data_IF_682521686995
#
_entry.id   IF_682521686995
#
_cell.length_a   1.000
_cell.length_b   1.000
_cell.length_c   1.000
_cell.angle_alpha   90.00
_cell.angle_beta   90.00
_cell.angle_gamma   90.00
#
_symmetry.space_group_name_H-M   'P 1'
#
loop_
_entity.id
_entity.type
_entity.pdbx_description
1 polymer ?
#
# COMPACT_ATOMS: atom_id res chain seq x y z
N UNK A 1 10.32 6.98 24.59
CA UNK A 1 9.53 7.93 24.47
C UNK A 1 8.33 7.63 23.33
N UNK A 2 7.08 8.24 23.78
CA UNK A 2 5.95 7.47 22.84
C UNK A 2 5.79 8.73 22.00
N UNK A 3 5.91 9.14 20.71
CA UNK A 3 5.50 10.10 19.92
C UNK A 3 3.64 9.37 19.85
N UNK A 4 3.19 10.53 20.23
CA UNK A 4 2.00 11.18 20.09
C UNK A 4 1.50 10.53 19.09
N UNK A 5 0.18 10.07 18.56
CA UNK A 5 -0.75 9.48 17.06
C UNK A 5 -0.79 10.43 16.50
N UNK A 6 -0.52 11.96 16.96
CA UNK A 6 -1.12 13.13 16.11
C UNK A 6 0.43 13.21 15.19
N UNK A 7 1.32 13.47 16.06
CA UNK A 7 2.63 13.65 15.47
C UNK A 7 3.09 12.65 14.37
N UNK A 8 2.68 11.45 14.63
CA UNK A 8 2.86 10.48 13.27
C UNK A 8 1.84 10.83 11.81
N UNK A 9 0.50 10.96 12.55
CA UNK A 9 -0.31 11.69 11.30
C UNK A 9 0.59 12.57 10.58
N UNK A 10 0.69 13.98 11.68
CA UNK A 10 1.30 15.04 10.23
C UNK A 10 2.86 14.48 9.93
N UNK A 11 3.46 13.52 9.93
CA UNK A 11 4.98 12.85 10.07
C UNK A 11 4.48 11.97 8.44
N UNK A 12 2.95 11.35 8.39
CA UNK A 12 2.48 10.81 7.47
C UNK A 12 2.61 11.55 6.51
N UNK A 13 1.62 12.91 6.78
CA UNK A 13 1.55 13.60 6.05
C UNK A 13 2.61 14.37 5.18
N UNK A 14 3.36 14.49 6.28
CA UNK A 14 5.03 15.43 6.00
C UNK A 14 5.32 14.86 4.74
N UNK A 15 5.68 13.65 5.06
CA UNK A 15 6.61 12.59 3.96
C UNK A 15 5.56 12.59 2.71
N UNK A 16 4.29 12.24 2.85
CA UNK A 16 3.43 12.38 1.35
C UNK A 16 3.59 13.66 0.77
N UNK A 17 4.13 15.11 1.73
CA UNK A 17 3.88 16.13 0.70
C UNK A 17 5.03 16.50 0.28
N UNK A 18 6.58 15.50 0.34
CA UNK A 18 7.95 15.90 0.30
C UNK A 18 7.85 15.18 -1.54
N UNK A 19 7.09 14.30 -1.84
CA UNK A 19 6.95 14.00 -2.66
C UNK A 19 6.33 15.10 -4.17
N UNK A 20 6.88 15.58 -5.08
CA UNK A 20 6.51 16.88 -5.84
C UNK A 20 5.46 16.05 -6.81
N UNK A 21 4.98 14.65 -7.14
CA UNK A 21 3.87 14.62 -7.82
C UNK A 21 2.77 14.35 -6.57
N UNK A 22 2.73 14.88 -5.76
CA UNK A 22 1.71 14.60 -4.80
C UNK A 22 1.30 16.24 -3.84
N UNK A 23 2.66 16.99 -4.64
CA UNK A 23 2.27 18.05 -4.21
C UNK A 23 1.22 19.40 -4.97
N UNK A 24 0.77 19.17 -6.62
CA UNK A 24 0.09 19.75 -7.00
C UNK A 24 -0.87 19.23 -7.69
N UNK A 25 -1.97 19.10 -6.43
CA UNK A 25 -3.37 18.33 -6.40
C UNK A 25 -4.49 19.39 -7.13
N UNK A 26 -4.29 20.52 -7.21
CA UNK A 26 -5.01 21.03 -7.82
C UNK A 26 -4.71 21.31 -9.32
N UNK A 27 -5.58 20.61 -9.90
CA UNK A 27 -5.51 20.82 -11.56
C UNK A 27 -5.64 19.45 -12.70
N UNK A 28 -6.37 18.73 -12.82
CA UNK A 28 -7.00 17.38 -13.51
C UNK A 28 -6.28 16.30 -13.10
N UNK A 29 -7.40 15.65 -12.49
CA UNK A 29 -7.70 14.25 -12.38
C UNK A 29 -8.25 13.83 -13.67
N UNK A 30 -7.42 13.03 -14.43
CA UNK A 30 -7.84 12.54 -15.56
C UNK A 30 -8.57 11.16 -15.21
N UNK A 31 -9.88 10.88 -15.72
CA UNK A 31 -10.14 9.54 -15.72
C UNK A 31 -10.26 8.43 -17.25
N UNK A 32 -9.13 7.96 -17.08
CA UNK A 32 -8.52 6.72 -18.14
C UNK A 32 -8.42 5.43 -18.06
N UNK A 33 -9.53 4.72 -19.10
CA UNK A 33 -9.94 3.89 -19.27
C UNK A 33 -8.39 2.92 -19.88
N UNK A 34 -7.22 3.29 -19.96
CA UNK A 34 -6.59 2.06 -20.50
C UNK A 34 -5.50 2.53 -19.48
N UNK A 35 -4.92 1.32 -18.82
CA UNK A 35 -4.02 1.02 -18.07
C UNK A 35 -2.81 0.64 -18.60
N UNK A 36 -1.81 1.78 -18.29
CA UNK A 36 -0.52 1.83 -18.96
C UNK A 36 0.18 0.89 -17.69
N UNK A 37 0.80 -0.03 -17.88
CA UNK A 37 1.44 -1.28 -17.08
C UNK A 37 3.59 -0.26 -16.77
N UNK A 38 3.55 0.39 -17.72
CA UNK A 38 5.23 1.26 -17.66
C UNK A 38 4.67 2.30 -16.81
N UNK A 39 3.51 2.37 -16.98
CA UNK A 39 3.44 3.92 -15.72
C UNK A 39 2.97 3.29 -14.68
N UNK A 40 2.43 2.14 -14.16
CA UNK A 40 2.09 1.67 -12.65
C UNK A 40 3.42 1.05 -12.12
N UNK A 41 4.23 0.94 -13.07
CA UNK A 41 5.51 0.29 -11.95
C UNK A 41 6.20 1.07 -11.81
N UNK A 42 6.52 2.33 -12.39
CA UNK A 42 7.11 3.34 -12.31
C UNK A 42 6.48 3.79 -11.20
N UNK A 43 5.18 4.11 -10.68
CA UNK A 43 4.53 5.13 -9.35
C UNK A 43 4.88 3.85 -8.51
N UNK A 44 4.78 2.40 -8.76
CA UNK A 44 4.97 1.26 -7.71
C UNK A 44 6.38 1.63 -6.96
N UNK A 45 7.65 2.30 -7.92
CA UNK A 45 8.72 2.41 -7.29
C UNK A 45 8.90 3.70 -6.62
N UNK A 46 8.37 4.85 -7.04
CA UNK A 46 8.10 6.13 -5.92
C UNK A 46 7.49 5.42 -4.32
N UNK A 47 6.17 4.75 -4.83
CA UNK A 47 5.73 4.27 -3.33
C UNK A 47 6.26 3.92 -2.58
N UNK A 48 7.68 2.36 -3.22
CA UNK A 48 8.22 1.78 -2.49
C UNK A 48 9.02 2.79 -1.41
N UNK A 49 9.39 3.72 -2.24
CA UNK A 49 10.68 4.98 -1.59
C UNK A 49 9.55 5.61 -0.71
N UNK A 50 8.36 6.10 -0.60
CA UNK A 50 7.27 6.53 0.13
C UNK A 50 7.10 5.83 1.31
N UNK A 51 6.90 4.12 1.13
CA UNK A 51 6.60 3.92 2.21
C UNK A 51 8.15 3.40 2.92
N UNK A 52 8.88 3.63 2.75
CA UNK A 52 10.67 3.08 3.32
C UNK A 52 10.86 4.28 3.76
N UNK A 53 10.83 5.87 4.01
CA UNK A 53 10.74 6.81 3.93
C UNK A 53 9.67 6.69 5.30
N UNK A 54 8.25 6.70 5.28
CA UNK A 54 7.45 6.73 6.09
C UNK A 54 7.86 5.70 7.43
N UNK A 55 8.15 4.38 6.85
CA UNK A 55 8.92 3.08 7.99
C UNK A 55 10.33 3.59 8.99
N UNK A 56 11.20 4.60 7.88
CA UNK A 56 12.27 5.09 8.73
C UNK A 56 12.24 5.87 9.44
N UNK A 57 10.79 7.14 9.37
CA UNK A 57 10.00 8.00 10.22
C UNK A 57 10.01 7.83 11.49
N UNK A 58 9.54 6.14 11.60
CA UNK A 58 9.17 5.26 12.85
C UNK A 58 10.49 5.32 13.35
N UNK A 59 10.48 6.07 14.64
CA UNK A 59 12.03 5.56 15.66
C UNK A 59 12.31 4.26 16.13
N UNK A 60 11.08 3.45 16.53
CA UNK A 60 11.44 1.81 16.74
C UNK A 60 11.10 1.19 15.80
N UNK A 61 11.08 1.66 14.59
CA UNK A 61 11.47 1.09 13.21
C UNK A 61 13.38 1.30 12.83
N UNK A 62 13.52 2.64 12.77
CA UNK A 62 14.65 2.83 12.39
C UNK A 62 15.79 2.79 13.01
N UNK A 63 15.30 2.16 14.57
CA UNK A 63 16.67 1.68 15.49
C UNK A 63 16.81 0.28 15.07
N UNK A 64 15.86 -0.45 14.10
CA UNK A 64 16.64 -2.25 13.95
C UNK A 64 17.37 -2.32 13.40
N UNK A 65 17.69 -3.29 13.48
CA UNK A 65 19.05 -3.73 12.71
C UNK A 65 18.89 -4.05 11.07
N UNK A 66 19.60 -3.77 9.93
CA UNK A 66 19.13 -4.00 9.07
C UNK A 66 19.04 -4.74 8.53
N UNK A 67 18.49 -6.55 8.75
CA UNK A 67 18.27 -7.34 8.28
C UNK A 67 16.37 -7.17 8.77
N UNK A 68 16.54 -6.68 10.01
CA UNK A 68 15.12 -6.72 10.40
C UNK A 68 14.33 -5.92 10.09
N UNK A 69 15.14 -4.87 9.45
CA UNK A 69 13.91 -4.03 8.87
C UNK A 69 13.70 -4.13 7.45
N UNK A 70 14.44 -5.45 6.70
CA UNK A 70 14.35 -5.90 5.39
C UNK A 70 12.94 -6.54 5.66
N UNK A 71 13.31 -7.21 6.73
CA UNK A 71 12.49 -8.23 7.23
C UNK A 71 10.93 -7.92 7.73
N UNK A 72 10.95 -7.11 7.87
CA UNK A 72 9.43 -5.79 8.18
C UNK A 72 9.31 -5.46 7.31
N UNK A 73 9.90 -4.62 6.30
CA UNK A 73 9.35 -3.87 5.34
C UNK A 73 8.75 -4.66 4.31
N UNK A 74 9.66 -5.80 4.19
CA UNK A 74 9.21 -6.73 2.60
C UNK A 74 7.60 -7.46 3.29
N UNK A 75 7.68 -7.46 4.69
CA UNK A 75 5.88 -8.34 4.90
C UNK A 75 4.54 -6.82 4.96
N UNK A 76 5.65 -5.47 5.84
CA UNK A 76 5.02 -4.47 5.62
C UNK A 76 4.15 -3.92 4.47
N UNK A 77 5.02 -3.10 3.39
CA UNK A 77 4.73 -2.39 2.17
C UNK A 77 3.95 -3.03 1.06
N UNK A 78 3.27 -3.90 0.93
CA UNK A 78 2.44 -4.47 0.32
C UNK A 78 0.85 -4.16 1.21
N UNK A 79 0.36 -4.34 2.07
CA UNK A 79 -0.70 -4.02 3.41
C UNK A 79 -0.74 -2.53 3.18
N UNK A 80 0.42 -1.59 3.34
CA UNK A 80 0.15 -0.65 3.25
C UNK A 80 -0.22 0.09 2.20
N UNK A 81 0.54 0.06 0.94
CA UNK A 81 -0.06 -0.06 -0.37
C UNK A 81 -1.41 -0.36 -0.22
N UNK A 82 -2.05 -1.72 -0.48
CA UNK A 82 -3.56 -1.75 -0.22
C UNK A 82 -4.28 -0.43 0.74
N UNK A 83 -4.17 -0.30 1.95
CA UNK A 83 -4.77 0.82 2.72
C UNK A 83 -4.41 2.10 2.47
N UNK A 84 -3.42 2.25 1.93
CA UNK A 84 -3.28 3.64 1.23
C UNK A 84 -4.12 3.79 0.27
N UNK A 85 -4.00 3.47 -0.56
CA UNK A 85 -4.94 2.98 -2.33
C UNK A 85 -6.35 3.15 -1.76
N UNK A 86 -6.51 2.05 -1.11
CA UNK A 86 -8.07 1.92 -0.66
C UNK A 86 -8.44 3.42 -0.28
N UNK A 87 -7.98 4.19 0.94
CA UNK A 87 -8.22 4.94 1.93
C UNK A 87 -8.25 6.50 0.85
N UNK A 88 -7.39 6.71 -0.04
CA UNK A 88 -7.27 7.50 -1.33
C UNK A 88 -8.42 7.58 -2.03
N UNK A 89 -8.40 6.38 -2.51
CA UNK A 89 -9.88 6.18 -3.55
C UNK A 89 -11.38 6.51 -3.00
N UNK A 90 -11.49 6.25 -1.77
CA UNK A 90 -12.55 6.35 -0.85
C UNK A 90 -12.88 7.72 -0.51
N UNK A 91 -11.79 8.25 -0.39
CA UNK A 91 -11.71 10.21 0.04
C UNK A 91 -12.06 11.03 -1.20
N UNK A 92 -11.56 10.35 -2.52
CA UNK A 92 -11.87 10.99 -3.77
C UNK A 92 -12.68 10.66 -4.56
N UNK A 93 -13.63 9.21 -4.64
CA UNK A 93 -14.74 8.56 -5.47
C UNK A 93 -15.97 8.52 -4.66
N UNK A 94 -15.84 8.26 -3.62
CA UNK A 94 -16.72 8.56 -2.40
C UNK A 94 -16.72 6.92 -2.04
N UNK A 95 -17.91 6.09 -1.35
CA UNK A 95 -17.91 4.80 -0.89
C UNK A 95 -19.27 4.05 -1.51
N UNK A 96 -19.11 4.17 -3.07
CA UNK A 96 -20.37 3.50 -3.09
C UNK A 96 -19.04 1.98 -3.64
N UNK A 97 -19.79 0.74 -3.13
CA UNK A 97 -19.25 -0.58 -3.00
C UNK A 97 -19.21 -0.98 -4.50
N UNK A 98 -20.12 -0.49 -6.21
CA UNK A 98 -20.40 -1.08 -6.85
C UNK A 98 -19.55 -0.01 -7.82
N UNK A 99 -18.74 1.10 -6.98
CA UNK A 99 -17.68 2.15 -7.84
C UNK A 99 -16.17 1.07 -8.07
N UNK A 100 -16.09 0.83 -9.09
CA UNK A 100 -14.78 -0.23 -9.53
C UNK A 100 -13.47 0.71 -9.34
N UNK A 101 -13.84 2.13 -9.52
CA UNK A 101 -12.68 2.26 -10.28
C UNK A 101 -11.29 2.91 -9.00
N UNK A 102 -10.42 3.41 -9.10
CA UNK A 102 -9.07 3.24 -8.03
C UNK A 102 -8.61 4.47 -8.45
N UNK A 103 -7.70 5.02 -7.92
CA UNK A 103 -7.14 5.97 -8.11
C UNK A 103 -5.82 5.89 -7.78
N UNK A 104 -5.14 6.11 -8.88
CA UNK A 104 -3.56 5.74 -8.94
C UNK A 104 -2.18 6.47 -8.34
N UNK A 105 -1.39 6.63 -7.87
CA UNK A 105 -0.56 7.48 -7.02
C UNK A 105 -0.78 8.36 -7.65
N UNK A 106 -0.35 8.92 -8.75
CA UNK A 106 -0.27 10.05 -9.32
C UNK A 106 -1.59 10.83 -9.63
N UNK A 107 -2.80 10.26 -8.86
CA UNK A 107 -3.81 10.71 -8.97
C UNK A 107 -5.27 10.34 -10.11
N UNK A 108 -4.15 9.80 -10.67
CA UNK A 108 -5.11 9.02 -11.88
C UNK A 108 -6.46 8.29 -12.02
N UNK A 109 -7.04 8.18 -12.27
CA UNK A 109 -8.39 7.18 -11.83
C UNK A 109 -8.29 6.41 -12.71
N UNK A 110 -8.31 5.08 -12.62
CA UNK A 110 -8.71 4.19 -13.54
C UNK A 110 -9.04 2.53 -13.57
N UNK A 111 -10.11 2.47 -14.45
CA UNK A 111 -10.90 1.33 -14.08
C UNK A 111 -10.35 0.05 -14.35
N UNK A 112 -10.36 -0.90 -13.38
CA UNK A 112 -9.30 -2.29 -13.69
C UNK A 112 -9.70 -2.75 -14.38
N UNK A 113 -11.17 -2.64 -15.12
CA UNK A 113 -11.59 -3.49 -16.32
C UNK A 113 -11.23 -3.37 -17.65
N UNK A 114 -10.43 -1.77 -17.65
CA UNK A 114 -9.70 -1.46 -18.83
C UNK A 114 -9.23 -1.97 -19.56
N UNK A 115 -8.50 -1.12 -20.52
CA UNK A 115 -6.98 -1.64 -21.32
C UNK A 115 -6.14 -1.78 -21.01
N UNK A 116 -5.58 -2.96 -21.14
CA UNK A 116 -4.16 -2.48 -21.09
C UNK A 116 -3.02 -2.34 -21.78
N UNK A 117 -2.06 -1.39 -21.85
CA UNK A 117 -1.04 -0.79 -23.21
C UNK A 117 0.16 -1.23 -22.27
N UNK A 118 1.29 -1.05 -23.32
CA UNK A 118 2.63 -1.12 -23.05
C UNK A 118 2.97 -2.59 -21.74
N UNK A 119 2.10 -3.76 -22.02
CA UNK A 119 2.12 -4.64 -21.44
C UNK A 119 3.57 -5.62 -22.04
N UNK A 120 4.12 -5.52 -23.47
CA UNK A 120 4.91 -5.81 -24.40
C UNK A 120 5.87 -5.19 -23.76
N UNK A 121 6.02 -4.14 -23.12
CA UNK A 121 7.54 -3.78 -22.54
C UNK A 121 7.71 -4.70 -21.10
N UNK A 122 7.09 -5.41 -20.46
CA UNK A 122 7.18 -5.91 -19.17
C UNK A 122 7.03 -7.35 -19.40
N UNK A 123 6.08 -7.97 -20.15
CA UNK A 123 6.12 -9.80 -19.95
C UNK A 123 5.37 -10.07 -21.49
N UNK A 124 5.53 -11.46 -21.77
CA UNK A 124 5.37 -12.16 -23.21
C UNK A 124 3.79 -12.25 -23.11
N UNK A 125 2.94 -11.81 -22.16
CA UNK A 125 1.80 -12.39 -22.17
C UNK A 125 0.71 -11.26 -22.91
N UNK A 126 -0.25 -11.48 -23.71
CA UNK A 126 -1.22 -10.73 -24.01
C UNK A 126 -2.33 -10.60 -23.19
N UNK A 127 -2.69 -9.50 -23.53
CA UNK A 127 -4.21 -8.75 -22.37
C UNK A 127 -4.49 -9.41 -21.67
N UNK A 128 -5.44 -11.05 -22.36
CA UNK A 128 -6.57 -11.59 -21.96
C UNK A 128 -5.75 -12.45 -20.66
N UNK A 129 -4.95 -12.84 -20.93
CA UNK A 129 -4.13 -13.66 -20.33
C UNK A 129 -3.50 -12.93 -18.84
N UNK A 130 -3.06 -11.92 -19.04
CA UNK A 130 -3.04 -11.16 -18.11
C UNK A 130 -4.25 -10.20 -17.48
N UNK A 131 -5.19 -10.22 -17.56
CA UNK A 131 -6.60 -10.26 -17.17
C UNK A 131 -6.98 -11.59 -16.47
N UNK A 132 -7.23 -12.82 -17.02
CA UNK A 132 -7.30 -13.87 -16.16
C UNK A 132 -6.18 -14.05 -15.05
N UNK A 133 -4.51 -14.01 -15.30
CA UNK A 133 -3.56 -14.25 -13.97
C UNK A 133 -4.06 -13.06 -12.89
N UNK A 134 -4.67 -11.71 -13.51
CA UNK A 134 -4.67 -10.71 -11.90
C UNK A 134 -5.69 -10.70 -11.42
N UNK A 135 -7.10 -11.24 -12.24
CA UNK A 135 -8.71 -11.22 -11.90
C UNK A 135 -8.86 -12.11 -10.09
N UNK A 136 -8.34 -13.03 -10.02
CA UNK A 136 -8.53 -13.97 -8.70
C UNK A 136 -7.77 -12.82 -7.84
N UNK A 137 -7.16 -12.17 -8.06
CA UNK A 137 -5.92 -11.40 -6.77
C UNK A 137 -6.87 -10.23 -6.89
N UNK A 138 -7.50 -9.83 -7.57
CA UNK A 138 -8.57 -8.68 -7.83
C UNK A 138 -9.99 -8.79 -6.78
N UNK A 139 -10.33 -9.98 -7.50
CA UNK A 139 -11.74 -9.86 -6.61
C UNK A 139 -11.36 -10.18 -5.32
N UNK A 140 -9.82 -10.80 -4.58
CA UNK A 140 -10.10 -11.37 -3.45
C UNK A 140 -9.65 -10.60 -3.00
N UNK A 141 -8.78 -8.93 -3.43
CA UNK A 141 -8.64 -8.08 -2.72
C UNK A 141 -9.89 -6.89 -2.22
N UNK A 142 -10.97 -7.08 -3.13
CA UNK A 142 -11.98 -6.24 -2.93
C UNK A 142 -12.57 -6.70 -1.90
N UNK A 143 -12.89 -7.92 -2.14
CA UNK A 143 -13.51 -8.54 -0.87
C UNK A 143 -12.96 -8.21 0.72
N UNK A 144 -12.00 -8.78 0.56
CA UNK A 144 -11.25 -8.80 1.91
C UNK A 144 -10.77 -7.06 2.03
N UNK A 145 -10.09 -6.21 1.31
CA UNK A 145 -10.16 -5.08 1.77
C UNK A 145 -10.95 -3.63 1.14
N UNK A 146 -11.13 -3.87 -0.08
CA UNK A 146 -12.37 -2.17 -1.08
C UNK A 146 -13.34 -2.35 0.02
N UNK A 147 -14.19 -3.48 -0.10
CA UNK A 147 -14.99 -3.17 0.39
C UNK A 147 -15.37 -3.25 2.01
N UNK A 148 -15.00 -3.96 2.72
CA UNK A 148 -15.00 -3.31 4.04
C UNK A 148 -14.60 -2.33 4.29
N UNK A 149 -13.41 -1.58 3.25
CA UNK A 149 -13.06 0.02 3.81
C UNK A 149 -14.28 1.10 2.70
N UNK A 150 -15.33 0.76 2.04
CA UNK A 150 -16.28 1.56 1.67
C UNK A 150 -17.48 1.36 2.80
N UNK A 151 -17.37 0.33 3.97
CA UNK A 151 -18.25 -0.12 4.28
C UNK A 151 -18.22 0.84 6.15
N UNK A 152 -16.84 0.60 6.37
CA UNK A 152 -16.24 0.81 7.55
C UNK A 152 -16.25 2.35 7.67
N UNK A 153 -15.67 3.03 6.47
CA UNK A 153 -15.32 4.38 6.49
C UNK A 153 -14.44 5.01 7.36
N UNK A 154 -12.88 4.28 7.26
CA UNK A 154 -11.97 4.16 8.68
C UNK A 154 -11.92 6.07 8.43
N UNK A 155 -11.71 6.29 9.00
CA UNK A 155 -10.68 7.76 9.34
C UNK A 155 -9.17 7.65 9.70
N UNK A 156 -8.61 9.07 9.50
CA UNK A 156 -7.13 9.11 9.10
C UNK A 156 -6.30 8.39 10.51
N UNK A 157 -6.57 8.10 11.74
CA UNK A 157 -6.36 7.82 12.65
C UNK A 157 -6.37 6.15 13.12
N UNK A 158 -7.64 5.87 12.81
CA UNK A 158 -7.95 4.44 12.21
C UNK A 158 -6.84 3.72 11.12
N UNK A 159 -6.67 4.10 9.86
CA UNK A 159 -5.95 3.96 8.77
C UNK A 159 -4.40 3.84 9.14
N UNK A 160 -4.16 4.78 10.09
CA UNK A 160 -2.62 4.89 10.52
C UNK A 160 -1.94 3.64 11.44
N UNK A 161 -3.32 3.52 12.53
CA UNK A 161 -3.46 2.63 13.20
C UNK A 161 -2.96 0.88 12.26
N UNK A 162 -4.14 0.82 11.23
CA UNK A 162 -4.46 -0.49 10.34
C UNK A 162 -2.75 -0.85 9.84
N UNK A 163 -1.90 0.52 9.30
CA UNK A 163 -0.74 0.33 8.61
C UNK A 163 0.36 -0.10 9.55
N UNK A 164 0.44 0.34 10.94
CA UNK A 164 1.37 0.43 12.21
C UNK A 164 0.76 -1.13 12.12
N UNK A 165 -0.17 -1.68 12.44
CA UNK A 165 -0.24 -3.37 13.14
C UNK A 165 0.31 -4.17 11.41
N UNK A 166 0.05 -3.57 10.14
CA UNK A 166 0.81 -4.26 9.47
C UNK A 166 1.83 -5.01 9.36
N UNK A 167 2.71 -3.78 9.59
CA UNK A 167 4.00 -3.02 10.02
C UNK A 167 5.13 -4.57 11.05
N UNK A 168 4.38 -4.28 12.20
CA UNK A 168 4.48 -5.11 13.09
C UNK A 168 3.51 -6.63 13.56
N UNK A 169 2.57 -6.73 12.37
CA UNK A 169 2.24 -8.24 12.53
C UNK A 169 2.94 -9.13 11.18
N UNK A 170 3.86 -8.94 11.81
CA UNK A 170 4.87 -10.50 10.77
C UNK A 170 3.99 -11.58 11.63
N UNK A 171 3.91 -12.44 11.03
CA UNK A 171 3.19 -13.86 10.76
C UNK A 171 4.37 -14.54 10.96
N UNK A 172 4.66 -15.21 11.92
CA UNK A 172 6.07 -16.46 11.99
C UNK A 172 5.73 -17.27 10.55
N UNK A 173 5.98 -16.82 9.56
CA UNK A 173 5.86 -17.83 8.22
C UNK A 173 7.24 -18.26 8.59
N UNK A 174 7.52 -19.87 8.56
CA UNK A 174 8.35 -20.71 9.30
C UNK A 174 9.67 -19.94 8.24
N UNK A 175 10.46 -19.08 8.36
CA UNK A 175 11.60 -19.32 7.03
C UNK A 175 12.65 -20.09 7.88
N UNK A 176 13.13 -21.17 7.29
CA UNK A 176 14.31 -22.08 7.13
C UNK A 176 15.10 -21.41 7.84
N UNK A 177 15.33 -22.14 9.36
CA UNK A 177 16.71 -21.92 10.21
C UNK A 177 17.47 -20.21 10.10
N UNK A 178 17.27 -19.44 11.24
CA UNK A 178 18.27 -18.88 11.53
C UNK A 178 17.66 -17.06 11.70
N UNK A 179 16.80 -17.02 11.44
CA UNK A 179 16.41 -15.07 10.99
C UNK A 179 15.11 -14.92 12.45
N UNK A 180 15.48 -14.33 13.44
CA UNK A 180 14.70 -14.34 14.89
C UNK A 180 14.59 -12.37 14.85
N UNK A 181 13.04 -12.25 14.97
CA UNK A 181 12.84 -10.65 15.44
C UNK A 181 13.52 -10.77 16.78
N UNK A 182 13.65 -9.95 17.36
CA UNK A 182 13.92 -9.82 18.75
C UNK A 182 13.14 -8.30 19.17
N UNK A 183 11.25 -8.34 19.44
CA UNK A 183 10.71 -7.53 19.58
C UNK A 183 10.78 -7.57 21.67
N UNK A 184 11.24 -6.67 22.10
CA UNK A 184 11.02 -6.46 23.38
C UNK A 184 11.43 -7.61 24.57
N UNK A 185 12.35 -8.32 24.12
CA UNK A 185 13.16 -9.70 25.03
C UNK A 185 12.19 -10.91 24.88
N UNK A 186 11.02 -10.61 24.42
CA UNK A 186 10.55 -11.90 24.33
C UNK A 186 10.34 -12.86 22.90
N UNK A 187 10.17 -13.79 23.35
CA UNK A 187 10.34 -14.47 21.58
C UNK A 187 9.06 -14.76 21.60
N UNK A 188 8.13 -14.49 20.36
CA UNK A 188 6.59 -15.05 20.31
C UNK A 188 6.92 -15.83 18.82
N UNK A 189 6.84 -16.95 19.09
CA UNK A 189 5.98 -17.69 18.06
C UNK A 189 5.01 -17.95 18.60
N UNK A 190 3.79 -17.25 17.80
CA UNK A 190 2.10 -17.95 18.71
C UNK A 190 1.42 -17.84 17.14
N UNK A 191 1.37 -19.54 17.24
CA UNK A 191 0.03 -20.31 16.71
C UNK A 191 -1.05 -19.60 17.05
N UNK A 192 -1.50 -19.31 16.11
CA UNK A 192 -3.53 -19.21 15.93
C UNK A 192 -3.88 -20.05 14.85
#
# INVERSE_FOLDING_TARGET
MLLRLKDLVGLAFRVRRSFPSLANHSEVTSEVNIIDVEHILRDTYIELEYFAQFAMSLQSFSQLPKDQKWLLFRNFWPGFFQLDRNFHTCKLLGYDINDERTVCFDGTIVNLKGHVTRLDMVSDLNEEQVRKVMKPSNDLYRELVTYPFKRLRPNEFELLYMVISCMWNVKSRCYRAGESIYIDGRFQCKRF
#
